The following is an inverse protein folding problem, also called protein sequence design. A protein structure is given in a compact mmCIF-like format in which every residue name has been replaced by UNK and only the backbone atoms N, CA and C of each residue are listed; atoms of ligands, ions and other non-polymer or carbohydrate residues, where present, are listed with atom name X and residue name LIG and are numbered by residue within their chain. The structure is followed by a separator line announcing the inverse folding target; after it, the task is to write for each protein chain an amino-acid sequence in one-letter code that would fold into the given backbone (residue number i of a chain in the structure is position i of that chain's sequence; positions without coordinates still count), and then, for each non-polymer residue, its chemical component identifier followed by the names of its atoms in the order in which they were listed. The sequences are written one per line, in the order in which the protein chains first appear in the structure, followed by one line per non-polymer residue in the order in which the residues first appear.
data_IF_190713518470
#
_entry.id   IF_190713518470
#
_cell.length_a   1.000
_cell.length_b   1.000
_cell.length_c   1.000
_cell.angle_alpha   90.00
_cell.angle_beta   90.00
_cell.angle_gamma   90.00
#
_symmetry.space_group_name_H-M   'P 1'
#
loop_
_entity.id
_entity.type
_entity.pdbx_description
1 polymer ?
#
# COMPACT_ATOMS: atom_id res chain seq x y z
N UNK A 1 8.89 16.93 6.83
CA UNK A 1 8.07 16.17 5.61
C UNK A 1 8.69 14.86 5.35
N UNK A 2 9.56 15.32 4.04
CA UNK A 2 9.80 14.06 3.07
C UNK A 2 11.45 13.20 3.94
N UNK A 3 12.15 14.20 4.48
CA UNK A 3 12.94 13.41 5.53
C UNK A 3 12.64 12.16 6.53
N UNK A 4 11.52 12.60 7.28
CA UNK A 4 10.78 12.06 8.17
C UNK A 4 10.13 10.79 7.97
N UNK A 5 9.74 11.63 6.59
CA UNK A 5 8.80 9.73 5.71
C UNK A 5 9.89 8.59 5.44
N UNK A 6 11.26 9.79 5.18
CA UNK A 6 12.26 8.44 4.67
C UNK A 6 12.82 7.86 5.59
N UNK A 7 12.84 7.92 6.63
CA UNK A 7 13.00 7.85 8.21
C UNK A 7 12.09 6.53 8.85
N UNK A 8 11.08 6.85 8.28
CA UNK A 8 9.88 6.21 8.59
C UNK A 8 9.96 4.84 8.08
N UNK A 9 10.44 5.06 6.67
CA UNK A 9 10.32 3.62 5.85
C UNK A 9 11.46 3.23 5.99
N UNK A 10 12.51 3.31 7.02
CA UNK A 10 13.86 2.52 7.38
C UNK A 10 14.61 2.45 6.07
N UNK A 11 14.71 3.32 5.10
CA UNK A 11 15.14 3.46 4.00
C UNK A 11 15.27 2.20 2.91
N UNK A 12 14.23 1.46 2.95
CA UNK A 12 13.70 0.98 2.56
C UNK A 12 12.60 0.50 1.88
N UNK A 13 12.49 0.42 0.63
CA UNK A 13 10.52 0.21 0.11
C UNK A 13 10.51 -1.52 -0.85
N UNK A 14 9.23 -1.97 -0.55
CA UNK A 14 9.38 -3.42 -1.54
C UNK A 14 8.87 -2.95 -2.73
N UNK A 15 7.86 -2.45 -2.65
CA UNK A 15 6.22 -2.46 -4.18
C UNK A 15 6.12 -1.03 -4.06
N UNK A 16 5.83 -0.77 -5.28
CA UNK A 16 5.76 0.77 -5.79
C UNK A 16 4.00 0.55 -6.79
N UNK A 17 2.86 1.31 -6.76
CA UNK A 17 2.02 0.92 -7.52
C UNK A 17 1.56 2.90 -7.81
N UNK A 18 1.73 2.85 -9.38
CA UNK A 18 0.80 3.64 -9.87
C UNK A 18 -0.34 3.60 -10.34
N UNK A 19 -1.51 4.35 -9.63
CA UNK A 19 -2.74 4.40 -10.02
C UNK A 19 -3.31 5.94 -10.66
N UNK A 20 -2.81 5.67 -12.43
CA UNK A 20 -2.75 6.56 -12.89
C UNK A 20 -4.38 7.27 -12.95
N UNK A 21 -5.10 6.72 -13.10
CA UNK A 21 -7.05 7.59 -13.00
C UNK A 21 -7.10 8.37 -12.24
N UNK A 22 -6.99 8.00 -11.19
CA UNK A 22 -7.07 8.28 -9.95
C UNK A 22 -5.99 9.29 -9.17
N UNK A 23 -4.98 9.44 -9.98
CA UNK A 23 -3.34 10.44 -9.73
C UNK A 23 -2.96 10.13 -8.56
N UNK A 24 -2.59 8.66 -8.29
CA UNK A 24 -1.98 8.19 -6.48
C UNK A 24 -1.02 7.60 -7.41
N UNK A 25 0.10 7.54 -6.32
CA UNK A 25 0.92 6.62 -6.13
C UNK A 25 0.93 5.93 -4.45
N UNK A 26 1.39 4.96 -4.88
CA UNK A 26 1.51 4.14 -3.18
C UNK A 26 2.46 2.87 -2.78
N UNK A 27 2.76 2.75 -1.72
CA UNK A 27 4.25 2.32 -1.64
C UNK A 27 4.06 1.19 -0.36
N UNK A 28 4.62 0.36 -0.22
CA UNK A 28 5.11 -0.18 0.95
C UNK A 28 6.52 -0.35 1.66
N UNK A 29 6.68 -0.17 2.73
CA UNK A 29 8.26 -0.11 3.37
C UNK A 29 8.29 -0.93 4.76
N UNK A 30 8.60 -2.25 4.23
CA UNK A 30 8.70 -3.55 5.18
C UNK A 30 9.60 -3.14 6.33
N UNK A 31 10.61 -2.63 6.47
CA UNK A 31 11.29 -2.27 7.69
C UNK A 31 10.76 -1.40 8.33
N UNK A 32 10.16 -0.46 7.85
CA UNK A 32 9.05 0.82 8.62
C UNK A 32 7.85 0.08 8.91
N UNK A 33 7.53 -1.22 8.68
CA UNK A 33 5.75 -1.72 8.67
C UNK A 33 5.09 -0.21 8.54
N UNK A 34 5.45 0.39 7.33
CA UNK A 34 4.42 1.37 7.00
C UNK A 34 3.84 1.10 5.44
N UNK A 35 2.85 1.80 5.17
CA UNK A 35 2.19 2.11 3.58
C UNK A 35 1.76 3.48 3.46
N UNK A 36 2.30 3.72 2.31
CA UNK A 36 1.97 4.78 2.18
C UNK A 36 0.95 5.46 0.70
N UNK A 37 0.11 6.35 0.91
CA UNK A 37 -0.80 6.94 -0.18
C UNK A 37 0.21 8.52 -0.63
N UNK A 38 0.35 8.71 -1.96
CA UNK A 38 0.48 10.06 -2.02
C UNK A 38 -0.73 10.58 -3.21
N UNK A 39 -0.87 11.74 -3.15
CA UNK A 39 -1.72 12.05 -4.33
C UNK A 39 -0.18 12.22 -5.69
N UNK A 40 -0.48 11.95 -6.70
CA UNK A 40 0.56 12.20 -7.69
C UNK A 40 1.37 13.53 -8.10
N UNK A 41 0.40 14.31 -8.23
CA UNK A 41 0.01 15.59 -9.07
C UNK A 41 0.75 16.50 -7.67
N UNK A 42 0.39 16.28 -6.70
CA UNK A 42 0.90 17.70 -5.67
C UNK A 42 2.07 16.97 -4.52
N UNK A 43 1.99 15.77 -4.72
CA UNK A 43 2.96 14.62 -3.37
C UNK A 43 2.28 15.21 -2.51
N UNK A 44 1.31 15.91 -2.10
CA UNK A 44 0.66 15.43 -0.58
C UNK A 44 0.31 13.76 -0.14
N UNK A 45 0.79 13.92 1.45
CA UNK A 45 0.98 12.84 1.60
C UNK A 45 -1.04 12.74 2.16
N UNK A 46 -1.66 11.52 1.35
CA UNK A 46 -3.14 10.55 1.72
C UNK A 46 -3.01 10.00 3.10
N UNK A 47 -1.98 8.82 2.68
CA UNK A 47 -1.98 8.25 4.18
C UNK A 47 -0.35 7.19 4.32
N UNK A 48 -0.59 7.16 5.58
CA UNK A 48 0.45 7.05 6.11
C UNK A 48 0.35 6.06 7.07
N UNK A 49 -0.05 4.86 6.78
CA UNK A 49 -0.55 3.64 7.56
C UNK A 49 0.23 2.21 8.22
N UNK A 50 -0.08 2.09 9.61
CA UNK A 50 0.71 0.87 9.88
C UNK A 50 0.45 -0.23 9.06
N UNK A 51 1.55 -1.27 8.73
CA UNK A 51 1.21 -2.09 7.77
C UNK A 51 2.66 -3.28 8.29
N UNK A 52 2.16 -4.30 9.64
CA UNK A 52 3.51 -5.28 9.58
C UNK A 52 3.54 -6.11 8.29
N UNK A 53 4.71 -6.07 7.92
CA UNK A 53 5.20 -7.17 6.88
C UNK A 53 4.69 -6.88 5.97
N UNK A 54 3.87 -5.40 5.36
CA UNK A 54 3.51 -5.56 3.73
C UNK A 54 4.98 -5.99 2.94
N UNK A 55 4.69 -6.31 1.96
CA UNK A 55 5.17 -6.43 0.74
C UNK A 55 4.64 -5.87 -0.87
N UNK A 56 3.82 -6.50 -1.23
CA UNK A 56 3.28 -6.68 -2.39
C UNK A 56 1.94 -5.24 -2.23
N UNK A 57 2.21 -4.89 -3.67
CA UNK A 57 0.76 -3.72 -3.81
C UNK A 57 0.56 -3.68 -5.51
N UNK A 58 -0.68 -3.67 -5.52
CA UNK A 58 -1.32 -3.10 -6.89
C UNK A 58 -2.14 -2.92 -6.94
N UNK A 59 -2.41 -1.51 -7.91
CA UNK A 59 -3.44 -0.63 -8.66
C UNK A 59 -4.17 -1.27 -8.58
N UNK A 60 -5.85 -1.09 -8.15
CA UNK A 60 -7.20 -1.84 -9.13
C UNK A 60 -7.66 -0.61 -9.05
N UNK A 61 -8.89 -0.73 -9.78
CA UNK A 61 -10.23 0.48 -10.28
C UNK A 61 -10.64 1.14 -9.04
N UNK A 62 -10.69 1.03 -8.07
CA UNK A 62 -11.09 1.83 -7.11
C UNK A 62 -10.01 1.99 -6.05
N UNK A 63 -8.62 1.96 -6.82
CA UNK A 63 -7.42 2.34 -5.14
C UNK A 63 -6.65 1.24 -5.35
N UNK A 64 -6.54 0.81 -3.98
CA UNK A 64 -5.11 -0.46 -3.73
C UNK A 64 -5.43 -1.70 -2.93
N UNK A 65 -5.07 -2.57 -3.95
CA UNK A 65 -4.63 -4.07 -2.80
C UNK A 65 -3.29 -3.93 -2.42
N UNK A 66 -2.89 -4.15 -0.80
CA UNK A 66 -1.88 -4.34 -0.39
C UNK A 66 -1.64 -5.86 0.54
N UNK A 67 -0.88 -6.42 0.61
CA UNK A 67 -0.80 -7.97 0.95
C UNK A 67 0.58 -7.31 1.94
N UNK A 68 0.52 -8.39 3.19
CA UNK A 68 1.56 -8.95 4.37
C UNK A 68 1.90 -9.59 4.27
N UNK A 69 2.78 -10.47 5.09
CA UNK A 69 3.59 -11.62 5.35
C UNK A 69 2.75 -12.38 6.49
N UNK A 70 1.79 -11.59 7.27
CA UNK A 70 0.79 -12.58 8.11
C UNK A 70 -0.36 -13.06 7.17
N UNK A 71 -0.48 -13.47 6.42
CA UNK A 71 -1.48 -13.93 5.21
C UNK A 71 -2.77 -12.68 5.20
N UNK A 72 -2.42 -11.68 5.62
CA UNK A 72 -3.34 -10.61 5.23
C UNK A 72 -3.26 -9.73 3.69
N UNK A 73 -4.69 -9.44 3.30
CA UNK A 73 -4.51 -8.76 2.30
C UNK A 73 -5.68 -7.82 2.59
N UNK A 74 -5.38 -6.87 2.10
CA UNK A 74 -6.51 -5.38 2.33
C UNK A 74 -6.55 -4.50 1.27
N UNK A 75 -7.86 -4.05 1.15
CA UNK A 75 -8.03 -3.65 0.04
C UNK A 75 -8.65 -1.71 0.55
N UNK A 76 -8.27 -0.89 -0.07
CA UNK A 76 -8.12 0.57 0.14
C UNK A 76 -9.09 1.08 -0.84
N UNK A 77 -10.13 1.89 -0.56
CA UNK A 77 -10.78 2.27 -1.73
C UNK A 77 -10.54 3.83 -1.45
N UNK A 78 -10.08 4.09 -2.92
CA UNK A 78 -9.25 5.69 -2.78
C UNK A 78 -10.47 6.67 -3.20
N UNK A 79 -11.61 5.65 -3.74
CA UNK A 79 -12.70 7.02 -3.96
C UNK A 79 -13.60 7.81 -2.94
N UNK A 80 -13.24 7.28 -1.38
CA UNK A 80 -13.70 7.90 -0.55
C UNK A 80 -12.93 8.91 -0.64
N UNK A 81 -13.14 9.41 0.78
CA UNK A 81 -12.26 10.73 1.39
C UNK A 81 -11.76 10.03 3.14
N UNK A 82 -12.25 9.26 3.58
CA UNK A 82 -11.43 8.18 4.52
C UNK A 82 -10.75 7.22 3.71
N UNK A 83 -9.66 6.71 3.85
CA UNK A 83 -9.18 6.02 3.10
C UNK A 83 -8.80 4.30 4.71
N UNK A 84 -9.94 3.96 4.73
CA UNK A 84 -9.82 2.61 5.68
C UNK A 84 -9.42 1.43 4.83
N UNK A 85 -8.96 0.45 5.64
CA UNK A 85 -8.28 -0.28 5.18
C UNK A 85 -9.39 -1.50 5.27
N UNK A 86 -9.79 -2.35 4.16
CA UNK A 86 -10.77 -3.83 4.22
C UNK A 86 -10.24 -4.41 3.52
N UNK A 87 -10.18 -6.01 4.74
CA UNK A 87 -9.58 -7.33 4.72
C UNK A 87 -10.41 -7.49 3.48
N UNK A 88 -9.80 -8.39 2.61
CA UNK A 88 -10.24 -9.49 1.14
C UNK A 88 -9.65 -10.75 2.20
N UNK A 89 -11.16 -11.47 1.93
CA UNK A 89 -11.15 -12.98 2.28
C UNK A 89 -10.05 -13.50 0.82
N UNK A 90 -8.96 -14.65 1.34
CA UNK A 90 -8.83 -15.34 0.15
C UNK A 90 -8.83 -16.64 0.99
N UNK A 91 -8.91 -17.23 -0.26
CA UNK A 91 -9.13 -19.03 -0.35
C UNK A 91 -8.05 -19.41 1.18
N UNK A 92 -8.32 -20.44 1.97
CA UNK A 92 -6.85 -21.04 2.06
C UNK A 92 -5.85 -21.81 1.10
N UNK A 93 -4.89 -21.77 1.69
CA UNK A 93 -3.22 -22.18 0.25
C UNK A 93 -2.24 -21.87 1.22
N UNK A 94 -1.38 -21.84 0.87
CA UNK A 94 0.25 -21.42 0.18
C UNK A 94 0.28 -19.84 0.39
N UNK A 95 0.99 -19.16 1.50
CA UNK A 95 0.51 -17.86 1.10
C UNK A 95 1.92 -16.95 0.57
N UNK A 96 2.42 -16.33 -0.20
CA UNK A 96 3.25 -15.45 -0.27
C UNK A 96 3.08 -13.33 -0.65
N UNK A 97 3.49 -13.22 0.19
CA UNK A 97 3.11 -11.53 0.36
C UNK A 97 3.83 -11.14 -0.96
N UNK A 98 4.78 -11.28 -1.94
CA UNK A 98 4.33 -11.23 -2.91
C UNK A 98 2.66 -11.03 -4.02
N UNK A 99 2.80 -9.60 -4.93
CA UNK A 99 1.38 -9.11 -5.40
C UNK A 99 2.00 -9.48 -6.94
N UNK A 100 0.91 -10.34 -7.65
CA UNK A 100 1.16 -10.13 -9.47
C UNK A 100 -0.28 -9.73 -9.57
N UNK A 101 -0.47 -8.62 -10.12
CA UNK A 101 -1.80 -8.62 -10.89
C UNK A 101 -1.87 -8.57 -12.49
N UNK A 102 -2.47 -10.17 -13.03
CA UNK A 102 -2.81 -10.52 -14.26
C UNK A 102 -4.18 -9.95 -14.80
#
# INVERSE_FOLDING_TARGET
MAQEQLRAMGHYTASVAVHSDLRLIALTAPRGNRFFIWDMDSGALKLDAPLPECAGIGAVVDGFVVTSGQGRCRFYDCRKEELLARPLDLPAGLWDNHLHLV
#
